data_IF_666429012275
#
_entry.id   IF_666429012275
#
_cell.length_a   1.000
_cell.length_b   1.000
_cell.length_c   1.000
_cell.angle_alpha   90.00
_cell.angle_beta   90.00
_cell.angle_gamma   90.00
#
_symmetry.space_group_name_H-M   'P 1'
#
loop_
_entity.id
_entity.type
_entity.pdbx_description
1 polymer ?
#
# COMPACT_ATOMS: atom_id res chain seq x y z
N UNK A 1 -33.83 -15.09 -29.34
CA UNK A 1 -32.71 -15.53 -28.59
C UNK A 1 -31.90 -14.27 -28.60
N UNK A 2 -31.63 -13.49 -29.84
CA UNK A 2 -30.30 -12.67 -30.12
C UNK A 2 -30.46 -11.01 -28.92
N UNK A 3 -31.52 -10.98 -28.12
CA UNK A 3 -32.09 -10.03 -27.02
C UNK A 3 -31.96 -10.50 -25.74
N UNK A 4 -32.06 -11.96 -25.75
CA UNK A 4 -31.89 -12.04 -24.09
C UNK A 4 -29.97 -12.99 -24.17
N UNK A 5 -29.35 -12.85 -25.17
CA UNK A 5 -28.00 -12.91 -25.33
C UNK A 5 -26.90 -11.46 -24.55
N UNK A 6 -27.78 -10.28 -25.49
CA UNK A 6 -27.52 -9.32 -25.25
C UNK A 6 -27.72 -8.97 -23.93
N UNK A 7 -28.90 -9.22 -23.26
CA UNK A 7 -29.05 -8.64 -21.87
C UNK A 7 -28.05 -9.63 -20.78
N UNK A 8 -28.00 -10.46 -21.24
CA UNK A 8 -26.77 -11.67 -20.41
C UNK A 8 -25.83 -10.74 -20.40
N UNK A 9 -25.21 -10.53 -21.43
CA UNK A 9 -23.79 -9.93 -21.73
C UNK A 9 -23.74 -8.51 -21.10
N UNK A 10 -24.78 -7.60 -20.86
CA UNK A 10 -24.89 -5.95 -20.23
C UNK A 10 -24.53 -6.50 -18.95
N UNK A 11 -25.62 -7.97 -18.02
CA UNK A 11 -25.42 -8.54 -16.92
C UNK A 11 -24.10 -8.57 -16.31
N UNK A 12 -23.07 -9.01 -17.30
CA UNK A 12 -21.82 -9.38 -16.77
C UNK A 12 -21.15 -8.53 -16.68
N UNK A 13 -20.93 -7.42 -17.24
CA UNK A 13 -20.13 -5.98 -17.64
C UNK A 13 -20.66 -5.25 -16.51
N UNK A 14 -21.27 -5.34 -15.75
CA UNK A 14 -22.11 -4.64 -14.87
C UNK A 14 -22.05 -5.47 -13.17
N UNK A 15 -21.57 -6.65 -13.42
CA UNK A 15 -21.33 -7.06 -12.21
C UNK A 15 -20.37 -6.63 -11.47
N UNK A 16 -20.30 -6.11 -10.05
CA UNK A 16 -19.22 -5.77 -9.43
C UNK A 16 -17.94 -6.27 -9.28
N UNK A 17 -16.77 -6.00 -10.20
CA UNK A 17 -15.57 -6.75 -9.72
C UNK A 17 -15.28 -6.96 -8.21
N UNK A 18 -15.02 -8.54 -8.51
CA UNK A 18 -14.47 -8.98 -6.89
C UNK A 18 -13.05 -8.14 -6.62
N UNK A 19 -13.05 -7.35 -5.34
CA UNK A 19 -11.88 -7.12 -4.94
C UNK A 19 -10.56 -7.59 -4.66
N UNK A 20 -9.80 -7.54 -5.55
CA UNK A 20 -8.34 -8.21 -5.61
C UNK A 20 -7.83 -8.24 -4.43
N UNK A 21 -6.99 -8.69 -3.62
CA UNK A 21 -6.47 -8.92 -2.80
C UNK A 21 -4.88 -8.51 -3.35
N UNK A 22 -4.54 -7.04 -3.19
CA UNK A 22 -3.31 -6.01 -3.76
C UNK A 22 -2.78 -6.45 -2.42
N UNK A 23 -1.72 -5.86 -2.06
CA UNK A 23 -0.04 -5.67 -1.53
C UNK A 23 0.32 -7.30 -0.70
N UNK A 24 1.38 -7.88 -1.14
CA UNK A 24 2.05 -9.29 -0.14
C UNK A 24 2.90 -8.11 0.14
N UNK A 25 3.02 -9.11 1.90
CA UNK A 25 3.97 -8.55 3.25
C UNK A 25 4.55 -10.49 3.28
N UNK A 26 5.79 -10.58 2.92
CA UNK A 26 7.27 -12.03 3.25
C UNK A 26 7.48 -11.44 4.27
N UNK A 27 7.86 -12.52 4.99
CA UNK A 27 8.70 -12.34 6.18
C UNK A 27 9.44 -13.64 6.32
N UNK A 28 10.67 -13.61 5.98
CA UNK A 28 11.52 -15.34 6.08
C UNK A 28 12.64 -15.16 6.94
N UNK A 29 12.69 -16.13 8.18
CA UNK A 29 13.02 -16.65 9.15
C UNK A 29 14.32 -17.32 9.24
N UNK A 30 15.80 -17.42 8.79
CA UNK A 30 16.48 -18.23 8.16
C UNK A 30 16.80 -18.94 10.24
N UNK A 31 17.15 -20.23 9.76
CA UNK A 31 17.43 -21.04 10.86
C UNK A 31 19.06 -20.70 11.68
N UNK A 32 19.68 -20.03 10.71
CA UNK A 32 20.88 -19.20 11.76
C UNK A 32 20.21 -17.69 12.19
N UNK A 33 19.05 -17.43 12.68
CA UNK A 33 18.19 -16.03 12.92
C UNK A 33 18.40 -14.94 12.50
N UNK A 34 19.13 -15.07 11.05
CA UNK A 34 18.68 -14.00 10.31
C UNK A 34 17.19 -13.53 9.59
N UNK A 35 16.68 -12.26 9.58
CA UNK A 35 15.21 -12.22 8.94
C UNK A 35 15.58 -11.45 7.64
N UNK A 36 14.66 -11.49 6.77
CA UNK A 36 14.48 -10.79 5.38
C UNK A 36 12.62 -10.98 5.21
N UNK A 37 12.67 -9.43 5.50
CA UNK A 37 11.06 -8.97 4.94
C UNK A 37 11.26 -8.34 3.29
N UNK A 38 10.08 -8.78 3.18
CA UNK A 38 9.86 -8.22 1.64
C UNK A 38 8.20 -8.09 1.39
N UNK A 39 8.30 -6.75 0.03
CA UNK A 39 6.82 -6.27 0.17
C UNK A 39 6.69 -6.26 -1.74
N UNK A 40 5.41 -6.70 -1.83
CA UNK A 40 4.61 -6.79 -3.49
C UNK A 40 3.84 -5.17 -3.36
N UNK A 41 3.49 -4.75 -4.08
CA UNK A 41 3.34 -3.47 -4.46
C UNK A 41 2.37 -3.84 -5.85
N UNK A 42 1.38 -3.89 -6.30
CA UNK A 42 0.34 -4.31 -7.37
C UNK A 42 -0.24 -2.75 -7.72
N UNK A 43 -0.29 -2.16 -7.20
CA UNK A 43 -0.59 -0.73 -7.68
C UNK A 43 0.77 0.13 -7.56
N UNK A 44 1.51 0.22 -9.02
CA UNK A 44 2.47 0.66 -8.78
C UNK A 44 2.42 1.48 -10.30
N UNK A 45 1.59 2.12 -10.59
CA UNK A 45 1.52 3.02 -11.18
C UNK A 45 2.28 4.20 -11.28
N UNK A 46 2.48 4.60 -12.19
CA UNK A 46 4.10 5.86 -11.88
C UNK A 46 3.82 6.78 -11.27
N UNK A 47 2.18 7.44 -10.96
CA UNK A 47 2.03 8.80 -10.06
C UNK A 47 2.40 8.31 -8.40
N UNK A 48 2.93 7.48 -8.28
CA UNK A 48 2.95 7.09 -6.95
C UNK A 48 4.24 6.97 -6.32
N UNK A 49 5.08 7.24 -7.22
CA UNK A 49 6.70 7.51 -6.84
C UNK A 49 7.38 6.79 -6.05
N UNK A 50 7.17 5.31 -6.38
CA UNK A 50 7.47 3.90 -5.88
C UNK A 50 9.29 4.16 -5.98
N UNK A 51 9.80 4.32 -7.31
CA UNK A 51 11.22 4.25 -7.75
C UNK A 51 12.01 5.71 -6.47
N UNK A 52 11.67 6.32 -5.97
CA UNK A 52 12.40 7.27 -5.04
C UNK A 52 12.37 6.81 -3.54
N UNK A 53 13.67 7.21 -3.25
CA UNK A 53 13.68 6.93 -1.34
C UNK A 53 14.00 7.81 -0.89
N UNK A 54 12.78 7.85 0.49
CA UNK A 54 12.86 9.19 1.68
C UNK A 54 14.01 8.81 2.33
N UNK A 55 15.07 9.66 3.33
CA UNK A 55 15.61 9.56 4.33
C UNK A 55 15.14 10.20 4.90
N UNK A 56 14.96 10.02 5.77
CA UNK A 56 14.64 10.50 7.50
C UNK A 56 15.34 10.24 8.46
N UNK A 57 15.68 11.39 9.21
CA UNK A 57 16.69 11.88 9.86
C UNK A 57 16.30 11.27 11.31
N UNK A 58 17.03 10.90 12.51
CA UNK A 58 16.41 10.34 13.98
C UNK A 58 16.73 12.13 14.39
N UNK A 59 15.87 12.04 15.88
CA UNK A 59 15.19 13.30 16.91
C UNK A 59 15.17 14.55 15.60
N UNK A 60 13.73 14.26 14.63
CA UNK A 60 13.11 14.42 13.35
C UNK A 60 11.48 14.59 14.61
N UNK A 61 11.07 15.86 14.53
CA UNK A 61 9.82 16.14 15.26
C UNK A 61 8.48 15.84 14.43
N UNK A 62 7.37 14.85 14.54
CA UNK A 62 6.34 14.21 13.88
C UNK A 62 5.17 15.38 14.26
N UNK A 63 3.96 15.42 13.19
CA UNK A 63 2.32 15.38 13.81
C UNK A 63 1.87 14.64 13.16
N UNK A 64 1.05 13.68 13.15
CA UNK A 64 0.04 12.74 12.08
C UNK A 64 -0.88 13.85 11.95
N UNK A 65 -1.34 13.36 10.86
CA UNK A 65 -2.44 14.10 10.02
C UNK A 65 -3.90 13.02 10.43
N UNK A 66 -4.69 14.27 10.39
CA UNK A 66 -6.22 13.29 10.42
C UNK A 66 -7.10 14.39 9.56
N UNK A 67 -8.15 13.44 9.08
CA UNK A 67 -9.31 13.96 8.46
C UNK A 67 -9.56 15.51 8.95
N UNK A 68 -9.27 15.69 10.22
CA UNK A 68 -9.24 17.50 10.60
C UNK A 68 -8.29 18.16 10.47
N UNK A 69 -7.27 17.86 10.16
CA UNK A 69 -5.73 18.75 9.67
C UNK A 69 -4.67 17.83 10.53
N UNK A 70 -3.50 18.35 10.41
CA UNK A 70 -2.38 18.43 11.23
C UNK A 70 -2.90 18.43 12.73
N UNK A 71 -3.66 17.94 13.17
CA UNK A 71 -3.97 17.88 14.68
C UNK A 71 -3.54 16.54 15.52
N UNK A 72 -3.18 15.46 15.09
CA UNK A 72 -2.89 14.72 15.26
C UNK A 72 -2.12 14.16 16.39
N UNK A 73 -1.34 13.11 16.78
CA UNK A 73 -0.17 12.89 17.69
C UNK A 73 1.35 13.28 17.08
N UNK A 74 2.04 13.85 18.25
CA UNK A 74 2.84 14.46 18.14
C UNK A 74 4.06 13.66 18.68
N UNK A 75 5.12 12.95 18.38
CA UNK A 75 6.08 12.87 18.46
C UNK A 75 7.60 13.13 17.99
N UNK A 76 8.78 12.76 19.15
CA UNK A 76 10.42 13.00 18.11
C UNK A 76 11.09 11.79 17.99
N UNK A 77 10.90 11.54 16.52
CA UNK A 77 11.23 10.06 15.88
C UNK A 77 12.75 9.67 16.84
N UNK A 78 12.84 8.61 18.03
CA UNK A 78 14.40 8.09 18.06
C UNK A 78 15.49 7.63 16.78
N UNK A 79 14.51 7.26 15.79
CA UNK A 79 15.78 6.48 15.10
C UNK A 79 15.20 6.70 13.80
N UNK A 80 16.07 6.98 12.67
CA UNK A 80 15.94 7.81 11.44
C UNK A 80 15.59 6.02 10.74
N UNK A 81 15.01 6.59 9.49
CA UNK A 81 14.53 5.23 9.09
C UNK A 81 14.13 5.97 7.17
N UNK A 82 14.52 4.99 6.43
CA UNK A 82 14.78 5.23 4.83
C UNK A 82 12.79 4.90 4.92
N UNK A 83 12.09 4.86 3.76
CA UNK A 83 11.32 4.84 2.93
C UNK A 83 10.68 4.79 1.49
N UNK A 84 9.76 4.13 0.93
CA UNK A 84 9.67 4.18 -0.37
C UNK A 84 7.93 4.79 -0.78
#
# INVERSE_FOLDING_TARGET
MKRLLALFAALVLFAPGASSRACTGISLKSTDGAAIVGRTVEWSLDDSGHHRLAIFPRDKSYIAQTPDGHNGMKWTGRYGFVSM
#
